data_IF_359233462286
#
_entry.id   IF_359233462286
#
_cell.length_a   1.000
_cell.length_b   1.000
_cell.length_c   1.000
_cell.angle_alpha   90.00
_cell.angle_beta   90.00
_cell.angle_gamma   90.00
#
_symmetry.space_group_name_H-M   'P 1'
#
loop_
_entity.id
_entity.type
_entity.pdbx_description
1 polymer ?
#
# COMPACT_ATOMS: atom_id res chain seq x y z
N UNK A 1 42.11 27.10 -5.38
CA UNK A 1 41.10 25.67 -5.22
C UNK A 1 41.27 25.05 -6.41
N UNK A 2 41.63 24.24 -6.51
CA UNK A 2 41.97 23.51 -7.90
C UNK A 2 40.53 22.53 -8.37
N UNK A 3 39.77 23.00 -10.07
CA UNK A 3 38.45 22.99 -10.29
C UNK A 3 38.99 21.20 -10.15
N UNK A 4 39.69 20.44 -10.93
CA UNK A 4 39.59 19.05 -10.61
C UNK A 4 39.50 18.79 -9.60
N UNK A 5 39.78 19.03 -8.61
CA UNK A 5 40.06 18.44 -7.25
C UNK A 5 38.59 18.46 -6.83
N UNK A 6 37.91 19.21 -6.49
CA UNK A 6 36.29 19.67 -6.43
C UNK A 6 35.68 18.57 -7.36
N UNK A 7 35.70 18.72 -8.91
CA UNK A 7 35.35 17.83 -9.56
C UNK A 7 35.25 15.97 -9.22
N UNK A 8 36.42 16.13 -8.91
CA UNK A 8 37.18 14.53 -8.21
C UNK A 8 36.11 14.47 -6.78
N UNK A 9 36.04 14.99 -5.73
CA UNK A 9 35.21 15.06 -4.48
C UNK A 9 33.97 15.07 -4.99
N UNK A 10 32.99 15.86 -5.54
CA UNK A 10 31.78 15.60 -6.26
C UNK A 10 31.54 13.96 -6.66
N UNK A 11 32.25 13.86 -7.70
CA UNK A 11 32.16 12.44 -8.25
C UNK A 11 32.23 11.31 -7.13
N UNK A 12 32.79 11.57 -5.98
CA UNK A 12 33.35 10.33 -5.24
C UNK A 12 32.26 10.30 -4.54
N UNK A 13 31.55 11.45 -4.05
CA UNK A 13 30.47 11.91 -3.23
C UNK A 13 29.29 11.60 -3.98
N UNK A 14 29.09 11.25 -4.86
CA UNK A 14 27.98 10.85 -6.12
C UNK A 14 27.89 9.03 -5.97
N UNK A 15 29.33 8.66 -6.24
CA UNK A 15 29.54 7.42 -6.20
C UNK A 15 29.28 7.21 -4.84
N UNK A 16 29.55 7.60 -3.74
CA UNK A 16 29.21 6.98 -2.23
C UNK A 16 27.67 7.13 -1.88
N UNK A 17 27.04 8.26 -2.69
CA UNK A 17 25.80 7.90 -2.75
C UNK A 17 24.50 6.95 -3.52
N UNK A 18 25.20 6.65 -4.45
CA UNK A 18 24.81 5.74 -5.50
C UNK A 18 24.90 4.45 -4.59
N UNK A 19 25.86 4.23 -3.89
CA UNK A 19 26.37 3.08 -3.41
C UNK A 19 25.29 2.51 -1.85
N UNK A 20 24.52 4.06 -1.92
CA UNK A 20 23.17 3.94 -0.42
C UNK A 20 21.83 3.12 -1.82
N UNK A 21 21.87 3.74 -3.24
CA UNK A 21 20.99 3.18 -4.05
C UNK A 21 20.81 1.49 -3.95
N UNK A 22 21.79 1.06 -4.34
CA UNK A 22 21.90 -0.30 -4.29
C UNK A 22 22.05 -1.58 -3.06
N UNK A 23 21.11 -1.96 -2.94
CA UNK A 23 20.51 -2.62 -1.82
C UNK A 23 20.31 -2.13 -0.15
N UNK A 24 19.44 -1.75 -0.81
CA UNK A 24 18.21 -1.72 1.02
C UNK A 24 17.59 -3.36 0.34
N UNK A 25 18.94 -4.49 0.53
CA UNK A 25 18.03 -5.52 1.42
C UNK A 25 17.65 -5.24 2.80
N UNK A 26 16.35 -5.11 2.76
CA UNK A 26 16.15 -4.96 4.40
C UNK A 26 16.84 -6.14 4.78
N UNK A 27 17.20 -6.13 6.12
CA UNK A 27 17.90 -7.37 6.66
C UNK A 27 16.76 -7.89 6.92
N UNK A 28 17.02 -9.38 7.18
CA UNK A 28 15.83 -10.62 7.00
C UNK A 28 15.62 -10.24 8.53
N UNK A 29 15.76 -9.70 9.67
CA UNK A 29 15.57 -9.62 10.71
C UNK A 29 14.61 -8.31 10.38
N UNK A 30 14.36 -7.27 9.61
CA UNK A 30 13.50 -6.02 9.48
C UNK A 30 12.37 -6.29 8.71
N UNK A 31 12.49 -6.73 7.92
CA UNK A 31 11.93 -7.67 7.11
C UNK A 31 10.89 -8.63 7.52
N UNK A 32 11.02 -9.38 9.13
CA UNK A 32 10.36 -10.16 9.53
C UNK A 32 9.37 -9.31 10.69
N UNK A 33 10.35 -8.22 11.47
CA UNK A 33 9.70 -7.47 12.27
C UNK A 33 8.66 -6.55 11.18
N UNK A 34 8.68 -6.46 10.26
CA UNK A 34 7.75 -5.63 9.27
C UNK A 34 6.42 -6.44 9.10
N UNK A 35 6.88 -7.68 9.06
CA UNK A 35 5.32 -8.61 9.06
C UNK A 35 4.64 -9.14 10.00
N UNK A 36 5.56 -9.31 11.55
CA UNK A 36 4.91 -9.35 12.46
C UNK A 36 4.04 -7.76 12.43
N UNK A 37 4.57 -7.07 12.53
CA UNK A 37 4.00 -5.57 13.11
C UNK A 37 2.44 -5.35 12.32
N UNK A 38 2.60 -5.77 10.91
CA UNK A 38 1.75 -5.55 10.38
C UNK A 38 0.50 -7.36 10.59
N UNK A 39 0.92 -8.11 10.89
CA UNK A 39 -0.24 -9.43 11.37
C UNK A 39 -0.60 -8.79 12.36
N UNK A 40 -0.17 -8.14 13.77
CA UNK A 40 -0.47 -7.76 14.48
C UNK A 40 -1.17 -6.80 14.49
N UNK A 41 -1.11 -5.48 13.73
CA UNK A 41 -1.57 -4.36 13.30
C UNK A 41 -2.87 -4.78 13.04
N UNK A 42 -3.23 -5.65 11.66
CA UNK A 42 -4.46 -5.88 10.82
C UNK A 42 -5.66 -6.52 11.94
N UNK A 43 -5.09 -7.23 12.53
CA UNK A 43 -6.10 -7.52 13.77
C UNK A 43 -6.94 -6.77 14.77
N UNK A 44 -6.02 -5.44 14.56
CA UNK A 44 -6.89 -4.66 15.44
C UNK A 44 -7.98 -3.26 14.29
N UNK A 45 -7.62 -3.42 13.05
CA UNK A 45 -8.39 -3.29 11.72
C UNK A 45 -10.30 -3.55 12.09
N UNK A 46 -11.12 -2.69 11.85
CA UNK A 46 -12.36 -3.35 12.02
C UNK A 46 -13.16 -3.94 10.68
N UNK A 47 -13.49 -5.41 10.83
CA UNK A 47 -13.57 -6.06 9.36
C UNK A 47 -14.85 -5.05 8.49
N UNK A 48 -14.42 -4.85 7.42
CA UNK A 48 -15.12 -4.02 6.38
C UNK A 48 -16.50 -5.29 5.43
N UNK A 49 -17.63 -4.43 5.71
CA UNK A 49 -18.79 -5.49 5.30
C UNK A 49 -19.26 -5.25 4.04
N UNK A 50 -18.79 -3.68 3.56
CA UNK A 50 -19.50 -2.39 2.68
C UNK A 50 -20.05 -1.96 3.11
N UNK A 51 -20.20 -1.42 4.02
CA UNK A 51 -20.94 0.14 4.81
C UNK A 51 -19.79 1.42 4.51
N UNK A 52 -21.18 2.12 3.31
CA UNK A 52 -20.15 3.24 3.07
C UNK A 52 -19.34 4.16 3.86
N UNK A 53 -19.64 4.07 5.25
CA UNK A 53 -19.89 5.36 6.40
C UNK A 53 -18.30 5.19 6.88
N UNK A 54 -18.09 3.92 6.71
CA UNK A 54 -16.55 4.01 7.51
C UNK A 54 -15.65 3.19 5.92
N UNK A 55 -16.27 3.53 5.10
CA UNK A 55 -14.80 3.22 3.86
C UNK A 55 -13.60 3.76 3.78
N UNK A 56 -13.98 4.91 3.85
CA UNK A 56 -12.60 5.74 3.97
C UNK A 56 -11.74 5.15 4.95
N UNK A 57 -12.20 5.29 6.25
CA UNK A 57 -11.46 4.56 7.69
C UNK A 57 -10.75 3.94 7.34
N UNK A 58 -11.67 2.54 6.75
CA UNK A 58 -10.83 1.10 6.43
C UNK A 58 -10.00 1.29 5.66
N UNK A 59 -9.90 1.97 4.24
CA UNK A 59 -8.65 2.10 3.08
C UNK A 59 -7.80 3.00 4.19
N UNK A 60 -7.74 3.79 4.84
CA UNK A 60 -6.43 4.83 5.68
C UNK A 60 -6.05 3.46 6.56
N UNK A 61 -6.91 3.01 7.50
CA UNK A 61 -5.88 1.71 8.34
C UNK A 61 -5.26 0.78 7.45
N UNK A 62 -5.73 0.03 6.21
CA UNK A 62 -4.81 -0.77 5.81
C UNK A 62 -3.43 0.08 5.02
N UNK A 63 -3.78 1.24 4.56
CA UNK A 63 -2.45 2.50 4.21
C UNK A 63 -1.47 2.51 5.44
N UNK A 64 -2.32 2.52 6.06
CA UNK A 64 -0.99 2.96 7.11
C UNK A 64 -0.05 1.93 8.06
N UNK A 65 -0.98 0.63 7.80
CA UNK A 65 -0.09 -0.33 8.06
C UNK A 65 0.31 -1.51 7.00
N UNK A 66 0.50 -1.08 5.65
CA UNK A 66 1.04 -1.67 4.95
C UNK A 66 2.68 -1.11 4.52
N UNK A 67 3.29 -1.84 4.05
CA UNK A 67 4.83 -1.48 3.94
C UNK A 67 4.87 -0.18 2.31
N UNK A 68 5.51 1.11 3.54
CA UNK A 68 5.42 2.26 2.45
C UNK A 68 6.29 1.79 1.40
N UNK A 69 7.20 0.71 0.77
CA UNK A 69 7.84 0.22 -0.18
C UNK A 69 7.19 -1.17 -0.69
N UNK A 70 6.42 -0.95 -1.89
CA UNK A 70 5.54 -2.35 -2.66
C UNK A 70 6.95 -3.07 -2.53
N UNK A 71 6.67 -4.33 -1.64
CA UNK A 71 7.41 -5.67 -2.09
C UNK A 71 7.74 -6.20 -3.06
N UNK A 72 8.94 -6.28 -3.33
CA UNK A 72 9.59 -6.21 -4.82
C UNK A 72 9.27 -8.33 -5.15
N UNK A 73 9.34 -9.11 -3.93
CA UNK A 73 9.16 -10.57 -3.92
C UNK A 73 7.64 -10.88 -4.13
N UNK A 74 7.32 -11.51 -5.11
CA UNK A 74 5.42 -12.22 -5.07
C UNK A 74 5.32 -12.87 -3.99
N UNK A 75 5.63 -13.74 -3.42
CA UNK A 75 5.48 -14.34 -2.19
C UNK A 75 5.07 -13.29 -0.81
N UNK A 76 6.55 -11.93 -0.97
CA UNK A 76 5.51 -11.16 0.04
C UNK A 76 4.37 -10.16 0.05
N UNK A 77 4.67 -9.56 -1.52
CA UNK A 77 3.19 -9.42 -2.24
C UNK A 77 1.78 -9.92 -1.56
N UNK A 78 1.97 -11.46 -2.17
CA UNK A 78 0.45 -12.31 -1.79
C UNK A 78 0.21 -12.32 -0.55
N UNK A 79 1.41 -12.57 0.59
CA UNK A 79 1.60 -12.37 1.88
C UNK A 79 0.79 -11.29 2.49
N UNK A 80 1.06 -10.11 2.08
CA UNK A 80 -0.08 -8.66 2.62
C UNK A 80 -1.06 -8.98 2.08
N UNK A 81 -1.59 -8.96 0.91
CA UNK A 81 -2.75 -8.91 0.22
C UNK A 81 -3.25 -9.80 0.96
N UNK A 82 -3.16 -11.58 1.11
CA UNK A 82 -3.78 -12.33 2.47
C UNK A 82 -4.22 -11.81 3.62
N UNK A 83 -3.66 -11.02 3.84
CA UNK A 83 -3.82 -10.39 4.99
C UNK A 83 -5.09 -9.25 5.44
N UNK A 84 -4.94 -8.39 4.30
CA UNK A 84 -5.86 -7.98 4.05
C UNK A 84 -6.94 -8.43 3.56
N UNK A 85 -7.07 -9.81 2.84
CA UNK A 85 -8.77 -10.40 2.66
C UNK A 85 -9.24 -10.92 3.40
N UNK A 86 -8.11 -10.91 4.68
CA UNK A 86 -8.96 -11.60 6.11
C UNK A 86 -9.64 -10.15 6.83
N UNK A 87 -9.61 -9.02 6.57
CA UNK A 87 -10.79 -8.41 7.01
C UNK A 87 -11.83 -8.40 6.26
N UNK A 88 -11.86 -8.38 5.47
CA UNK A 88 -12.96 -8.48 4.33
C UNK A 88 -14.24 -9.46 5.21
N UNK A 89 -15.38 -8.47 5.10
CA UNK A 89 -16.94 -9.73 4.90
C UNK A 89 -17.82 -9.62 4.56
N UNK A 90 -19.07 -10.30 4.30
CA UNK A 90 -20.24 -9.68 3.65
C UNK A 90 -20.35 -9.07 2.08
N UNK A 91 -20.64 -8.46 2.27
CA UNK A 91 -20.96 -7.76 0.24
C UNK A 91 -19.21 -7.29 -0.03
N UNK A 92 -18.48 -7.00 0.56
CA UNK A 92 -16.78 -6.72 0.65
C UNK A 92 -16.29 -8.03 0.06
N UNK A 93 -16.26 -9.17 0.08
CA UNK A 93 -16.20 -10.00 -0.03
C UNK A 93 -16.48 -10.80 -1.57
N UNK A 94 -18.10 -10.49 -2.04
CA UNK A 94 -18.62 -10.80 -2.98
C UNK A 94 -17.94 -9.78 -4.01
N UNK A 95 -17.71 -8.76 -4.14
CA UNK A 95 -16.36 -7.83 -4.91
C UNK A 95 -15.24 -8.76 -5.15
N UNK A 96 -14.16 -9.46 -4.08
CA UNK A 96 -13.53 -10.71 -4.43
C UNK A 96 -14.04 -11.30 -5.17
N UNK A 97 -14.76 -12.10 -5.03
CA UNK A 97 -15.35 -13.39 -5.62
C UNK A 97 -15.49 -13.04 -6.79
N UNK A 98 -16.45 -11.93 -7.61
CA UNK A 98 -16.66 -11.33 -8.55
C UNK A 98 -15.24 -11.06 -9.56
N UNK A 99 -14.70 -10.39 -8.92
CA UNK A 99 -13.30 -9.23 -9.67
C UNK A 99 -11.69 -10.06 -9.33
N UNK A 100 -11.43 -10.84 -8.53
CA UNK A 100 -10.82 -11.42 -8.36
C UNK A 100 -9.09 -10.54 -8.49
N UNK A 101 -9.15 -9.61 -7.59
CA UNK A 101 -8.10 -8.53 -7.50
C UNK A 101 -6.40 -9.47 -7.35
N UNK A 102 -5.55 -8.70 -7.73
CA UNK A 102 -4.29 -9.84 -7.56
C UNK A 102 -3.44 -8.86 -6.12
N UNK A 103 -3.85 -7.62 -6.25
CA UNK A 103 -3.26 -7.02 -5.11
C UNK A 103 -4.49 -5.61 -4.46
N UNK A 104 -3.82 -5.07 -3.41
CA UNK A 104 -4.45 -3.92 -3.15
C UNK A 104 -4.74 -2.68 -3.81
N UNK A 105 -3.84 -2.76 -4.67
CA UNK A 105 -4.05 -1.44 -5.52
C UNK A 105 -5.66 -1.52 -6.58
N UNK A 106 -5.33 -2.58 -6.57
CA UNK A 106 -6.75 -3.01 -7.38
C UNK A 106 -8.23 -3.48 -6.71
N UNK A 107 -7.61 -3.63 -5.61
CA UNK A 107 -8.67 -3.99 -4.41
C UNK A 107 -9.94 -2.48 -3.81
N UNK A 108 -9.15 -1.52 -3.69
CA UNK A 108 -8.79 -0.28 -3.45
C UNK A 108 -9.73 0.42 -4.09
N UNK A 109 -9.48 0.19 -5.40
CA UNK A 109 -10.34 1.04 -6.54
C UNK A 109 -11.94 0.26 -6.94
N UNK A 110 -11.62 -0.89 -6.50
CA UNK A 110 -13.22 -1.74 -6.84
C UNK A 110 -13.94 -1.49 -5.09
N UNK A 111 -13.53 -1.44 -4.04
CA UNK A 111 -14.20 -0.98 -3.04
C UNK A 111 -14.70 0.40 -3.43
N UNK A 112 -14.01 1.43 -3.71
CA UNK A 112 -14.11 2.74 -3.97
C UNK A 112 -14.93 2.53 -4.97
N UNK A 113 -15.37 1.99 -5.82
CA UNK A 113 -15.87 2.27 -7.11
C UNK A 113 -17.42 1.37 -6.76
N UNK A 114 -17.61 0.61 -5.87
CA UNK A 114 -18.52 -0.43 -5.52
C UNK A 114 -19.54 0.46 -4.52
N UNK A 115 -18.61 0.96 -2.94
CA UNK A 115 -19.02 1.17 -1.95
C UNK A 115 -18.86 2.52 -1.65
N UNK A 116 -17.90 3.51 -2.26
CA UNK A 116 -17.62 5.10 -2.66
C UNK A 116 -19.17 5.66 -2.26
N UNK A 117 -19.13 6.68 -2.02
CA UNK A 117 -20.62 7.82 -2.11
C UNK A 117 -20.03 8.34 -3.87
N UNK A 118 -20.80 7.81 -4.66
CA UNK A 118 -21.02 8.63 -5.71
C UNK A 118 -21.38 9.92 -6.07
N UNK A 119 -20.79 10.96 -5.46
CA UNK A 119 -21.00 12.30 -5.22
C UNK A 119 -22.08 12.37 -6.85
N UNK A 120 -23.05 11.96 -7.38
CA UNK A 120 -23.93 12.35 -8.44
C UNK A 120 -23.48 14.06 -8.36
N UNK A 121 -22.82 14.67 -9.33
CA UNK A 121 -22.62 15.68 -10.07
C UNK A 121 -24.07 15.86 -10.98
N UNK A 122 -25.35 16.65 -9.53
CA UNK A 122 -26.09 16.77 -10.11
C UNK A 122 -25.73 17.81 -10.86
N UNK A 123 -25.70 17.83 -12.55
CA UNK A 123 -25.49 18.90 -13.28
C UNK A 123 -27.07 19.34 -13.62
N UNK A 124 -26.90 20.46 -12.34
CA UNK A 124 -28.10 21.22 -12.68
C UNK A 124 -27.37 22.54 -13.31
N UNK A 125 -27.41 22.11 -14.57
CA UNK A 125 -27.53 22.75 -15.70
C UNK A 125 -28.54 23.74 -15.94
N UNK A 126 -28.48 24.55 -14.69
CA UNK A 126 -29.71 26.26 -14.99
C UNK A 126 -30.53 25.93 -16.13
N UNK A 127 -31.93 25.76 -15.30
CA UNK A 127 -32.92 25.92 -16.54
C UNK A 127 -33.21 27.50 -15.65
#
# INVERSE_FOLDING_TARGET
MDLNKELEILNKCLKKLDINVETKTTNMAEAQQIRELVMQNIKLIQAFDGDANYLALYIDSIDSIMPVVAPTQPAERAFYFNCILRTLRRAALDVIRREQPSDWSTLRELLVDEFGEHTLISTLILQ
#
